data_IF_959885589815
#
_entry.id   IF_959885589815
#
_cell.length_a   1.000
_cell.length_b   1.000
_cell.length_c   1.000
_cell.angle_alpha   90.00
_cell.angle_beta   90.00
_cell.angle_gamma   90.00
#
_symmetry.space_group_name_H-M   'P 1'
#
loop_
_entity.id
_entity.type
_entity.pdbx_description
1 polymer ?
#
# COMPACT_ATOMS: atom_id res chain seq x y z
N UNK A 1 -6.41 -8.37 18.12
CA UNK A 1 -6.58 -8.74 19.59
C UNK A 1 -4.96 -9.53 20.18
N UNK A 2 -4.73 -8.72 21.16
CA UNK A 2 -4.05 -9.65 21.80
C UNK A 2 -4.61 -11.11 22.70
N UNK A 3 -3.64 -11.96 22.85
CA UNK A 3 -3.54 -13.45 23.40
C UNK A 3 -4.64 -14.41 22.58
N UNK A 4 -4.28 -14.13 21.13
CA UNK A 4 -4.77 -14.98 19.93
C UNK A 4 -4.03 -16.19 19.67
N UNK A 5 -2.94 -16.17 19.81
CA UNK A 5 -1.84 -17.27 19.92
C UNK A 5 -0.70 -16.99 19.01
N UNK A 6 -0.33 -15.17 18.38
CA UNK A 6 -0.11 -14.84 17.32
C UNK A 6 1.77 -15.10 17.78
N UNK A 7 1.88 -15.02 18.61
CA UNK A 7 3.53 -15.40 19.29
C UNK A 7 3.67 -16.87 19.04
N UNK A 8 2.82 -17.59 19.77
CA UNK A 8 2.73 -19.13 19.47
C UNK A 8 3.40 -19.47 17.82
N UNK A 9 2.70 -19.43 16.61
CA UNK A 9 2.94 -19.27 15.66
C UNK A 9 4.27 -18.97 15.44
N UNK A 10 4.70 -17.71 15.97
CA UNK A 10 6.15 -17.36 15.44
C UNK A 10 7.39 -18.20 16.18
N UNK A 11 6.68 -18.60 17.40
CA UNK A 11 8.01 -19.74 18.50
C UNK A 11 7.88 -21.06 17.48
N UNK A 12 6.62 -21.92 17.11
CA UNK A 12 6.56 -22.63 16.54
C UNK A 12 7.74 -22.71 14.86
N UNK A 13 7.32 -21.46 14.25
CA UNK A 13 8.34 -21.20 13.05
C UNK A 13 9.87 -21.09 13.36
N UNK A 14 9.88 -20.41 14.49
CA UNK A 14 11.38 -20.68 14.64
C UNK A 14 11.96 -21.89 15.27
N UNK A 15 11.59 -22.39 15.74
CA UNK A 15 11.90 -24.01 16.52
C UNK A 15 12.50 -24.57 14.82
N UNK A 16 11.25 -24.69 14.24
CA UNK A 16 11.41 -25.93 12.89
C UNK A 16 12.47 -24.87 11.78
N UNK A 17 12.64 -23.85 11.55
CA UNK A 17 13.73 -23.22 10.83
C UNK A 17 14.99 -23.41 11.32
N UNK A 18 15.48 -23.02 13.11
CA UNK A 18 16.08 -23.16 13.42
C UNK A 18 16.52 -21.41 14.12
N UNK A 19 16.27 -21.69 15.47
CA UNK A 19 16.12 -19.97 16.05
C UNK A 19 18.35 -19.14 15.28
N UNK A 20 18.60 -19.66 14.34
CA UNK A 20 19.93 -19.30 14.56
C UNK A 20 19.48 -18.92 13.22
N UNK A 21 18.71 -19.38 12.25
CA UNK A 21 18.08 -19.06 10.87
C UNK A 21 16.98 -17.37 11.09
N UNK A 22 16.43 -17.52 12.18
CA UNK A 22 15.63 -16.51 12.28
C UNK A 22 16.10 -15.12 13.10
N UNK A 23 15.59 -13.74 12.78
CA UNK A 23 15.85 -12.68 12.91
C UNK A 23 14.79 -12.35 13.38
N UNK A 24 14.56 -12.17 14.84
CA UNK A 24 13.40 -11.50 15.38
C UNK A 24 13.43 -9.37 15.23
N UNK A 25 12.76 -9.02 14.32
CA UNK A 25 13.14 -7.04 14.19
C UNK A 25 11.82 -6.79 14.83
N UNK A 26 12.86 -5.78 15.99
CA UNK A 26 11.97 -5.01 16.78
C UNK A 26 11.71 -3.63 16.06
N UNK A 27 10.84 -2.25 16.65
CA UNK A 27 11.22 -1.24 15.71
C UNK A 27 12.28 -0.66 15.43
N UNK A 28 12.99 -0.59 16.66
CA UNK A 28 14.15 -0.13 16.27
C UNK A 28 15.54 -0.75 15.57
N UNK A 29 15.20 -1.95 15.02
CA UNK A 29 15.91 -2.61 13.77
C UNK A 29 15.49 -2.23 12.82
N UNK A 30 14.37 -2.23 12.16
CA UNK A 30 13.40 -1.79 11.14
C UNK A 30 14.38 0.01 11.05
N UNK A 31 14.38 0.56 12.10
CA UNK A 31 14.51 1.95 11.99
C UNK A 31 16.19 2.31 12.03
N UNK A 32 17.17 1.54 11.58
CA UNK A 32 18.39 1.09 11.49
C UNK A 32 18.79 1.30 10.37
N UNK A 33 20.13 2.18 10.52
CA UNK A 33 20.81 1.71 8.92
C UNK A 33 21.56 0.64 8.93
N UNK A 34 21.98 0.03 9.79
CA UNK A 34 22.23 -1.23 9.84
C UNK A 34 21.60 -2.46 9.76
N UNK A 35 21.86 -3.31 9.26
CA UNK A 35 21.16 -4.12 8.71
C UNK A 35 21.33 -6.01 8.60
N UNK A 36 22.71 -5.79 9.19
CA UNK A 36 23.29 -7.13 9.42
C UNK A 36 22.44 -8.43 9.55
N UNK A 37 21.71 -8.59 10.50
CA UNK A 37 20.25 -9.39 11.05
C UNK A 37 19.98 -9.88 9.29
N UNK A 38 19.91 -8.74 8.44
CA UNK A 38 19.58 -10.50 6.86
C UNK A 38 20.00 -11.10 6.37
N UNK A 39 21.87 -11.18 6.85
CA UNK A 39 22.72 -11.78 6.08
C UNK A 39 22.77 -13.45 7.27
N UNK A 40 22.30 -14.24 6.07
CA UNK A 40 22.07 -15.64 6.15
C UNK A 40 21.04 -16.13 7.02
N UNK A 41 19.97 -14.70 7.15
CA UNK A 41 18.57 -15.12 8.03
C UNK A 41 17.86 -16.03 7.10
N UNK A 42 16.83 -16.54 7.11
CA UNK A 42 15.91 -17.65 7.09
C UNK A 42 14.46 -16.64 6.51
N UNK A 43 14.02 -16.50 8.16
CA UNK A 43 12.61 -16.07 8.30
C UNK A 43 13.62 -14.85 9.14
N UNK A 44 12.34 -13.78 8.56
CA UNK A 44 12.55 -12.41 9.54
C UNK A 44 11.33 -12.28 10.68
N UNK A 45 11.34 -12.17 11.49
CA UNK A 45 9.85 -11.99 12.81
C UNK A 45 9.83 -10.33 12.74
N UNK A 46 8.82 -9.84 12.93
CA UNK A 46 8.32 -8.78 12.84
C UNK A 46 7.53 -9.07 13.90
N UNK A 47 7.80 -8.42 14.94
CA UNK A 47 6.85 -8.00 16.19
C UNK A 47 6.49 -6.72 16.60
N UNK A 48 5.02 -6.44 16.72
CA UNK A 48 4.34 -5.68 16.85
C UNK A 48 4.81 -4.39 15.92
N UNK A 49 4.47 -4.62 14.89
CA UNK A 49 4.15 -3.36 13.72
C UNK A 49 3.47 -2.20 14.37
N UNK A 50 4.12 -1.57 15.32
CA UNK A 50 3.13 -0.12 15.69
C UNK A 50 3.46 0.87 14.40
N UNK A 51 2.35 1.73 14.29
CA UNK A 51 2.07 2.81 13.55
C UNK A 51 2.94 4.10 13.58
N UNK A 52 3.86 3.96 14.20
CA UNK A 52 4.92 5.62 14.43
C UNK A 52 5.36 6.22 13.09
N UNK A 53 5.72 5.18 12.15
CA UNK A 53 5.76 6.22 11.00
C UNK A 53 5.51 4.78 9.99
N UNK A 54 4.36 4.71 9.19
CA UNK A 54 3.46 3.62 8.52
C UNK A 54 4.76 3.47 7.98
N UNK A 55 4.62 4.57 6.46
CA UNK A 55 5.31 5.16 5.66
C UNK A 55 6.72 4.39 5.09
N UNK A 56 7.83 4.97 6.03
CA UNK A 56 8.99 4.63 6.58
C UNK A 56 9.19 3.04 6.27
N UNK A 57 8.16 2.46 7.34
CA UNK A 57 8.62 1.05 7.45
C UNK A 57 8.12 0.26 6.14
N UNK A 58 6.88 0.57 5.35
CA UNK A 58 5.91 0.10 3.96
C UNK A 58 7.76 0.66 3.32
N UNK A 59 8.25 1.78 3.33
CA UNK A 59 9.15 1.73 2.19
C UNK A 59 10.69 0.76 2.82
N UNK A 60 11.20 0.84 3.59
CA UNK A 60 12.30 -0.76 4.28
C UNK A 60 11.78 -1.57 3.94
N UNK A 61 10.63 -2.44 4.07
CA UNK A 61 10.20 -3.42 3.71
C UNK A 61 9.77 -3.53 2.34
N UNK A 62 9.98 -2.94 1.39
CA UNK A 62 9.17 -2.87 -0.17
C UNK A 62 10.71 -3.32 -0.69
N UNK A 63 11.75 -2.50 -0.82
CA UNK A 63 12.50 -3.54 -0.99
C UNK A 63 13.33 -5.16 -0.93
N UNK A 64 13.38 -5.13 0.39
CA UNK A 64 13.47 -6.02 1.33
C UNK A 64 12.57 -7.49 1.04
N UNK A 65 11.44 -7.37 0.51
CA UNK A 65 10.42 -7.96 -0.18
C UNK A 65 10.56 -8.20 -1.82
N UNK A 66 11.17 -7.45 -2.37
CA UNK A 66 11.09 -7.45 -4.01
C UNK A 66 12.55 -8.06 -4.59
N UNK A 67 14.03 -7.48 -3.70
CA UNK A 67 14.98 -7.61 -4.19
C UNK A 67 15.44 -9.26 -4.10
N UNK A 68 16.60 -9.46 -4.99
CA UNK A 68 17.06 -11.04 -5.20
C UNK A 68 18.02 -10.61 -3.98
N UNK A 69 18.45 -9.50 -4.23
CA UNK A 69 20.16 -8.71 -3.55
C UNK A 69 19.57 -7.61 -2.69
N UNK A 70 20.31 -7.42 -1.48
CA UNK A 70 20.03 -6.83 -0.52
C UNK A 70 21.37 -6.07 -0.05
N UNK A 71 21.36 -4.74 -0.29
CA UNK A 71 22.95 -4.15 0.83
C UNK A 71 22.81 -4.51 1.73
N UNK A 72 24.02 -5.00 2.52
CA UNK A 72 24.05 -4.98 4.12
C UNK A 72 24.95 -3.91 3.82
N UNK A 73 24.49 -3.46 5.38
CA UNK A 73 25.22 -2.61 5.88
C UNK A 73 25.78 -2.41 7.46
N UNK A 74 27.01 -2.72 7.42
CA UNK A 74 27.41 -3.45 9.19
C UNK A 74 28.59 -2.56 9.67
N UNK A 75 28.74 -2.10 10.83
CA UNK A 75 29.09 -0.85 11.40
C UNK A 75 31.16 -1.84 11.35
N UNK A 76 31.51 -0.24 10.37
CA UNK A 76 32.59 -0.34 10.20
C UNK A 76 33.50 -1.48 9.18
N UNK A 77 32.31 -1.68 8.81
CA UNK A 77 32.46 -2.55 7.20
C UNK A 77 32.15 -1.85 5.94
N UNK A 78 32.38 -1.86 4.74
CA UNK A 78 31.86 -1.12 3.66
C UNK A 78 30.84 -2.20 3.23
N UNK A 79 29.62 -1.54 2.95
CA UNK A 79 28.40 -1.53 2.39
C UNK A 79 28.60 -2.82 1.06
N UNK A 80 28.13 -4.03 1.18
CA UNK A 80 28.21 -5.29 0.27
C UNK A 80 26.45 -5.72 -0.11
N UNK A 81 26.58 -6.77 -0.90
CA UNK A 81 25.38 -7.19 -1.39
C UNK A 81 25.54 -8.83 -0.77
N UNK A 82 24.55 -9.24 -0.64
CA UNK A 82 23.84 -10.23 -0.18
C UNK A 82 22.79 -10.78 -0.85
N UNK A 83 22.71 -12.66 -1.16
CA UNK A 83 21.29 -12.64 -1.62
C UNK A 83 20.36 -12.66 -0.48
N UNK A 84 18.97 -12.40 -0.98
CA UNK A 84 17.58 -12.17 -0.66
C UNK A 84 17.28 -13.70 -0.19
N UNK A 85 17.11 -14.25 0.66
CA UNK A 85 16.96 -15.80 1.02
C UNK A 85 15.67 -15.80 2.36
N UNK A 86 15.38 -15.40 2.63
CA UNK A 86 14.36 -15.07 3.94
C UNK A 86 12.49 -14.43 3.15
N UNK A 87 11.77 -15.57 4.66
CA UNK A 87 10.23 -15.14 4.62
C UNK A 87 10.23 -13.87 5.62
N UNK A 88 9.14 -13.40 5.21
CA UNK A 88 9.01 -12.39 6.49
C UNK A 88 7.46 -12.91 7.13
N UNK A 89 7.71 -12.73 8.27
CA UNK A 89 6.29 -12.90 8.80
C UNK A 89 6.52 -12.11 9.95
N UNK A 90 5.20 -11.01 9.88
CA UNK A 90 5.14 -9.90 10.86
C UNK A 90 3.75 -10.20 11.47
N UNK A 91 3.82 -9.58 12.40
CA UNK A 91 2.19 -9.76 13.62
C UNK A 91 1.95 -8.01 14.08
N UNK A 92 1.29 -8.38 14.01
CA UNK A 92 0.04 -7.00 14.88
C UNK A 92 -1.12 -6.90 15.45
N UNK A 93 -1.47 -6.09 16.49
CA UNK A 93 -2.33 -5.84 17.22
C UNK A 93 -3.35 -4.95 16.44
N UNK A 94 -2.79 -3.91 15.36
CA UNK A 94 -3.50 -2.60 14.84
C UNK A 94 -4.21 -3.38 13.29
N UNK A 95 -5.22 -2.75 13.18
CA UNK A 95 -5.88 -2.79 12.32
C UNK A 95 -5.31 -2.18 11.07
N UNK A 96 -4.28 -1.19 10.90
CA UNK A 96 -3.63 -0.61 10.14
C UNK A 96 -2.02 -0.04 10.53
N UNK A 97 -1.74 -1.09 10.14
CA UNK A 97 -0.28 -1.51 10.83
C UNK A 97 0.82 -0.96 9.24
N UNK A 98 0.21 -1.83 8.85
CA UNK A 98 0.91 -0.78 7.46
C UNK A 98 -0.05 -0.59 6.59
N UNK A 99 0.45 0.77 5.62
CA UNK A 99 -0.50 1.30 5.17
C UNK A 99 -0.42 0.46 2.88
N UNK A 100 -0.95 0.02 3.00
CA UNK A 100 -0.96 -0.81 1.90
C UNK A 100 -2.34 0.20 0.35
N UNK A 101 -1.62 -0.01 -0.20
CA UNK A 101 -2.45 0.40 -1.70
C UNK A 101 -3.26 -0.19 -2.19
N UNK A 102 -4.44 0.08 -2.89
CA UNK A 102 -5.19 -0.79 -3.69
C UNK A 102 -4.31 -1.77 -4.82
N UNK A 103 -4.29 -2.56 -4.75
CA UNK A 103 -3.84 -3.75 -5.86
C UNK A 103 -2.11 -4.09 -5.39
N UNK A 104 -2.18 -3.67 -3.84
CA UNK A 104 -0.63 -4.56 -3.29
C UNK A 104 -0.65 -5.96 -3.87
N UNK A 105 0.41 -6.41 -4.10
CA UNK A 105 0.82 -7.41 -4.41
C UNK A 105 1.41 -8.85 -3.45
N UNK A 106 2.04 -8.21 -2.68
CA UNK A 106 3.31 -8.42 -2.04
C UNK A 106 2.70 -9.34 -0.90
N UNK A 107 1.76 -8.33 0.10
CA UNK A 107 1.40 -8.82 1.34
C UNK A 107 0.05 -9.50 1.34
N UNK A 108 0.23 -11.38 1.92
CA UNK A 108 -0.69 -11.84 2.74
C UNK A 108 -1.06 -11.31 3.89
N UNK A 109 -2.39 -10.94 4.25
CA UNK A 109 -2.63 -10.33 5.21
C UNK A 109 -3.94 -11.22 5.82
N UNK A 110 -3.90 -11.87 6.98
CA UNK A 110 -4.73 -12.52 7.66
C UNK A 110 -5.17 -11.94 8.58
N UNK A 111 -6.35 -12.37 9.26
CA UNK A 111 -6.77 -11.68 10.81
C UNK A 111 -7.20 -12.90 11.45
N UNK A 112 -7.37 -12.92 12.59
CA UNK A 112 -7.98 -14.11 13.12
C UNK A 112 -8.97 -12.86 14.64
N UNK A 113 -10.07 -13.32 14.57
CA UNK A 113 -11.22 -13.47 15.17
C UNK A 113 -11.18 -14.08 16.77
N UNK A 114 -10.72 -15.02 16.76
CA UNK A 114 -10.73 -15.71 18.04
C UNK A 114 -11.06 -15.32 18.65
N UNK A 115 -11.80 -15.72 19.98
CA UNK A 115 -12.02 -15.48 21.52
C UNK A 115 -10.54 -16.18 22.21
N UNK A 116 -9.66 -15.53 22.59
CA UNK A 116 -8.52 -15.76 23.48
C UNK A 116 -9.20 -17.01 24.44
N UNK A 117 -8.74 -18.00 24.31
CA UNK A 117 -8.97 -19.42 25.28
C UNK A 117 -8.15 -19.22 26.65
N UNK A 118 -8.35 -20.11 27.86
CA UNK A 118 -7.84 -20.32 28.81
C UNK A 118 -6.08 -20.30 29.25
N UNK A 119 -6.04 -19.75 30.05
CA UNK A 119 -4.34 -20.06 30.58
C UNK A 119 -3.99 -21.75 30.22
N UNK A 120 -5.00 -22.73 30.80
CA UNK A 120 -4.78 -24.03 30.77
C UNK A 120 -4.88 -24.40 29.35
N UNK A 121 -5.15 -24.10 28.21
CA UNK A 121 -5.26 -24.19 26.61
C UNK A 121 -3.72 -23.71 25.85
N UNK A 122 -3.76 -22.54 26.43
CA UNK A 122 -2.46 -21.81 26.29
C UNK A 122 -0.71 -22.88 26.80
N UNK A 123 -1.08 -23.12 28.15
CA UNK A 123 -0.09 -23.93 28.46
C UNK A 123 0.30 -25.55 27.98
N UNK A 124 -1.05 -26.37 27.37
CA UNK A 124 -1.15 -27.17 26.56
C UNK A 124 0.13 -27.11 25.78
N UNK A 125 -0.36 -25.65 24.69
CA UNK A 125 -0.37 -25.92 23.24
C UNK A 125 1.43 -25.32 23.29
N UNK A 126 1.84 -24.62 24.86
CA UNK A 126 3.47 -24.54 25.11
C UNK A 126 3.99 -25.61 25.15
N UNK A 127 3.73 -26.76 26.21
CA UNK A 127 3.81 -27.61 26.60
C UNK A 127 4.24 -29.04 25.06
N UNK A 128 3.31 -28.71 24.19
CA UNK A 128 3.73 -29.52 22.98
C UNK A 128 5.06 -28.89 22.37
N UNK A 129 5.37 -27.57 22.46
CA UNK A 129 6.82 -27.19 21.94
C UNK A 129 8.11 -27.77 22.63
N UNK A 130 7.57 -28.21 23.39
CA UNK A 130 9.07 -28.83 23.94
C UNK A 130 9.31 -30.16 24.06
N UNK A 131 8.30 -30.82 23.02
CA UNK A 131 8.81 -32.26 22.64
C UNK A 131 8.65 -32.27 21.35
N UNK A 132 10.19 -32.80 21.23
CA UNK A 132 10.72 -32.86 19.72
C UNK A 132 10.16 -33.50 19.04
N UNK A 133 9.75 -34.34 19.14
CA UNK A 133 8.60 -35.41 18.46
C UNK A 133 7.45 -34.50 17.27
N UNK A 134 6.51 -33.70 18.10
CA UNK A 134 5.54 -33.10 18.01
C UNK A 134 6.05 -31.82 16.96
N UNK A 135 7.35 -31.52 17.38
CA UNK A 135 7.92 -30.50 16.23
C UNK A 135 8.36 -31.31 14.95
N UNK A 136 9.08 -32.27 15.22
CA UNK A 136 9.34 -32.97 13.48
C UNK A 136 8.26 -33.22 13.32
N UNK A 137 6.71 -33.32 13.81
CA UNK A 137 5.64 -33.83 12.62
C UNK A 137 5.23 -32.96 12.39
N UNK A 138 5.29 -31.90 13.11
CA UNK A 138 4.79 -30.64 12.57
C UNK A 138 5.83 -29.87 11.55
N UNK A 139 6.83 -30.33 11.36
CA UNK A 139 8.03 -29.70 10.02
C UNK A 139 7.51 -30.57 9.18
N UNK A 140 7.75 -31.82 9.49
CA UNK A 140 7.41 -32.87 8.18
C UNK A 140 6.13 -32.99 7.25
N UNK A 141 4.85 -32.52 7.93
CA UNK A 141 3.85 -31.67 7.35
C UNK A 141 3.72 -30.89 6.54
N UNK A 142 4.61 -29.99 7.05
CA UNK A 142 5.16 -29.09 6.12
C UNK A 142 5.74 -28.81 4.89
N UNK A 143 6.93 -29.62 5.53
CA UNK A 143 7.48 -30.05 4.46
C UNK A 143 7.36 -31.09 3.43
N UNK A 144 6.23 -31.84 3.82
CA UNK A 144 5.87 -32.54 2.37
C UNK A 144 4.08 -32.48 2.19
N UNK A 145 3.65 -31.25 2.33
CA UNK A 145 2.25 -30.85 2.18
C UNK A 145 2.23 -30.39 0.29
N UNK A 146 1.54 -30.86 -0.36
CA UNK A 146 1.12 -30.55 -1.21
C UNK A 146 0.85 -29.19 -1.62
N UNK A 147 1.33 -28.34 -2.31
CA UNK A 147 1.37 -26.41 -2.56
C UNK A 147 0.29 -26.82 -4.01
N UNK A 148 -0.31 -27.95 -4.53
CA UNK A 148 -0.80 -27.53 -5.90
C UNK A 148 0.36 -26.97 -6.79
N UNK A 149 -0.42 -26.04 -7.28
CA UNK A 149 -0.33 -24.50 -8.32
C UNK A 149 0.35 -23.59 -7.26
N UNK A 150 0.83 -23.72 -6.19
CA UNK A 150 1.30 -22.30 -5.93
C UNK A 150 2.24 -21.66 -6.16
N UNK A 151 2.79 -20.93 -6.64
CA UNK A 151 3.87 -20.63 -6.81
C UNK A 151 4.06 -19.17 -5.75
N UNK A 152 5.33 -19.15 -5.05
CA UNK A 152 5.44 -18.10 -4.52
C UNK A 152 5.89 -16.52 -5.01
N UNK A 153 6.40 -16.30 -6.17
CA UNK A 153 6.41 -15.34 -7.07
C UNK A 153 5.08 -14.93 -7.43
N UNK A 154 3.80 -15.27 -7.21
CA UNK A 154 2.33 -14.94 -7.64
C UNK A 154 1.90 -13.88 -6.88
N UNK A 155 0.91 -13.41 -7.43
CA UNK A 155 0.13 -12.02 -6.69
C UNK A 155 -0.51 -12.69 -5.39
N UNK A 156 0.04 -11.79 -4.22
CA UNK A 156 -0.65 -12.88 -2.88
C UNK A 156 -2.26 -12.51 -2.76
N UNK A 157 -2.93 -13.60 -2.30
CA UNK A 157 -4.42 -13.62 -2.27
C UNK A 157 -4.80 -12.21 -1.77
N UNK A 158 -6.07 -12.01 -2.33
CA UNK A 158 -6.45 -11.03 -1.58
C UNK A 158 -7.80 -11.36 -0.69
N UNK A 159 -7.29 -11.09 0.57
CA UNK A 159 -8.19 -11.33 1.65
C UNK A 159 -9.17 -10.50 2.65
N UNK A 160 -9.96 -10.70 2.93
CA UNK A 160 -10.74 -9.60 3.72
C UNK A 160 -10.05 -8.65 4.47
N UNK A 161 -9.82 -9.52 5.32
CA UNK A 161 -8.39 -8.69 6.50
C UNK A 161 -7.54 -7.62 5.58
N UNK A 162 -6.89 -8.10 4.70
CA UNK A 162 -6.49 -7.36 3.18
C UNK A 162 -7.12 -5.72 2.76
N UNK A 163 -8.05 -6.17 2.58
CA UNK A 163 -8.95 -5.16 2.25
C UNK A 163 -9.58 -4.24 3.00
N UNK A 164 -9.99 -4.68 4.75
CA UNK A 164 -10.01 -4.10 5.70
C UNK A 164 -8.40 -2.81 6.16
N UNK A 165 -7.58 -3.67 5.53
CA UNK A 165 -6.09 -2.94 6.03
C UNK A 165 -6.08 -1.74 5.46
N UNK A 166 -6.57 -2.34 3.97
CA UNK A 166 -6.13 -0.71 2.71
C UNK A 166 -6.80 0.02 3.03
N UNK A 167 -8.58 -0.13 3.46
CA UNK A 167 -9.53 1.07 4.01
C UNK A 167 -9.14 2.15 5.40
N UNK A 168 -8.45 0.85 6.41
CA UNK A 168 -8.05 1.48 7.54
C UNK A 168 -6.72 2.89 7.27
N UNK A 169 -6.41 2.30 5.87
CA UNK A 169 -4.67 3.32 6.09
C UNK A 169 -5.20 4.49 4.89
N UNK A 170 -6.61 4.58 4.68
CA UNK A 170 -7.10 5.84 3.69
C UNK A 170 -7.07 7.38 4.80
N UNK A 171 -6.59 8.21 3.74
CA UNK A 171 -6.42 9.44 4.73
C UNK A 171 -8.05 10.50 4.43
N UNK A 172 -8.37 11.11 5.45
CA UNK A 172 -9.54 11.89 5.19
C UNK A 172 -9.79 12.46 3.50
N UNK A 173 -8.53 12.38 2.83
CA UNK A 173 -8.42 13.34 1.52
C UNK A 173 -8.95 12.04 0.55
N UNK A 174 -8.37 11.05 0.73
CA UNK A 174 -8.41 9.64 0.05
C UNK A 174 -10.15 9.29 0.01
N UNK A 175 -10.05 8.92 1.17
CA UNK A 175 -11.88 9.23 1.37
C UNK A 175 -12.99 10.24 0.94
N UNK A 176 -12.49 11.34 0.75
CA UNK A 176 -13.13 12.59 0.26
C UNK A 176 -13.32 12.46 -1.69
N UNK A 177 -12.20 12.20 -1.76
CA UNK A 177 -11.67 11.99 -3.41
C UNK A 177 -12.60 10.14 -3.71
N UNK A 178 -12.30 9.47 -3.10
CA UNK A 178 -13.20 8.18 -3.15
C UNK A 178 -14.44 8.40 -3.10
N UNK A 179 -15.05 9.15 -2.40
CA UNK A 179 -16.69 10.26 -2.32
C UNK A 179 -17.35 10.90 -3.67
N UNK A 180 -16.24 11.33 -4.10
CA UNK A 180 -16.49 12.50 -5.62
C UNK A 180 -16.00 11.07 -7.29
N UNK A 181 -15.57 9.91 -6.68
CA UNK A 181 -15.76 9.49 -8.07
C UNK A 181 -17.23 8.97 -8.81
N UNK A 182 -17.33 9.46 -10.01
CA UNK A 182 -18.35 9.52 -10.79
C UNK A 182 -19.22 10.84 -10.71
N UNK A 183 -18.47 12.05 -9.94
CA UNK A 183 -19.14 13.38 -9.91
C UNK A 183 -17.97 14.08 -10.68
N UNK A 184 -18.09 15.65 -11.32
CA UNK A 184 -17.29 15.96 -11.96
C UNK A 184 -16.22 16.77 -11.15
N UNK A 185 -15.00 16.87 -10.50
CA UNK A 185 -14.24 16.13 -12.68
C UNK A 185 -13.79 14.68 -12.59
N UNK A 186 -13.93 14.05 -11.75
CA UNK A 186 -14.17 12.74 -11.93
C UNK A 186 -14.74 11.75 -13.11
N UNK A 187 -15.77 12.54 -13.99
CA UNK A 187 -16.40 11.62 -14.35
C UNK A 187 -16.15 12.19 -16.30
N UNK A 188 -14.78 12.96 -16.19
CA UNK A 188 -14.22 13.39 -17.03
C UNK A 188 -13.31 12.35 -17.71
N UNK A 189 -12.75 12.24 -18.93
CA UNK A 189 -11.71 11.38 -19.50
C UNK A 189 -10.60 12.56 -19.45
N UNK A 190 -10.84 13.74 -19.42
CA UNK A 190 -9.52 14.71 -19.33
C UNK A 190 -9.62 15.58 -18.07
N UNK A 191 -8.75 15.65 -17.50
CA UNK A 191 -8.39 16.43 -15.70
C UNK A 191 -7.13 16.89 -16.04
N UNK A 192 -7.07 18.11 -14.88
CA UNK A 192 -5.82 18.39 -14.76
C UNK A 192 -6.15 18.74 -13.04
N UNK A 193 -5.04 18.22 -12.31
CA UNK A 193 -5.01 18.51 -10.93
C UNK A 193 -5.41 20.06 -10.35
N UNK A 194 -4.51 20.79 -10.88
CA UNK A 194 -4.85 22.09 -10.22
C UNK A 194 -6.32 23.14 -10.59
N UNK A 195 -6.46 22.72 -11.92
CA UNK A 195 -7.85 23.45 -12.42
C UNK A 195 -8.99 22.90 -11.97
N UNK A 196 -9.06 21.25 -11.69
CA UNK A 196 -10.12 20.73 -11.65
C UNK A 196 -10.67 20.50 -10.60
N UNK A 197 -9.36 19.77 -10.18
CA UNK A 197 -9.15 18.67 -8.79
C UNK A 197 -8.82 19.47 -7.44
N UNK A 198 -8.27 19.99 -7.09
CA UNK A 198 -7.72 21.29 -6.16
C UNK A 198 -9.03 21.81 -5.53
N UNK A 199 -9.55 23.08 -7.18
CA UNK A 199 -10.75 24.01 -6.44
C UNK A 199 -11.93 23.08 -5.96
N UNK A 200 -12.15 21.71 -5.85
CA UNK A 200 -13.03 21.13 -5.18
C UNK A 200 -13.10 20.28 -4.24
N UNK A 201 -11.50 20.30 -3.44
CA UNK A 201 -11.04 19.96 -2.41
C UNK A 201 -11.70 20.64 -0.82
N UNK A 202 -12.06 20.43 -0.27
CA UNK A 202 -12.37 21.09 1.24
C UNK A 202 -10.95 21.67 1.77
N UNK A 203 -11.50 23.06 2.11
CA UNK A 203 -10.42 23.36 2.95
C UNK A 203 -9.83 22.76 3.90
N UNK A 204 -10.57 22.33 4.42
CA UNK A 204 -9.79 21.40 6.12
C UNK A 204 -9.19 20.29 5.61
N UNK A 205 -8.99 19.98 4.02
CA UNK A 205 -7.98 18.97 3.63
C UNK A 205 -7.24 19.23 3.30
N UNK A 206 -7.00 20.37 3.06
CA UNK A 206 -5.81 21.19 2.83
C UNK A 206 -5.03 21.62 3.29
N UNK A 207 -3.71 20.53 3.96
CA UNK A 207 -2.65 21.02 4.43
C UNK A 207 -1.99 22.19 4.82
N UNK A 208 -2.18 22.67 5.70
CA UNK A 208 -1.06 24.53 5.68
C UNK A 208 0.56 24.23 5.33
N UNK A 209 0.82 24.50 3.76
CA UNK A 209 2.11 24.35 3.41
C UNK A 209 2.27 24.71 2.14
N UNK A 210 3.25 24.07 1.38
CA UNK A 210 3.35 24.42 0.16
C UNK A 210 2.46 23.09 -1.14
N UNK A 211 1.42 23.10 -1.59
CA UNK A 211 0.37 22.35 -2.85
C UNK A 211 1.11 21.07 -3.22
N UNK A 212 2.68 21.06 -3.31
CA UNK A 212 3.14 20.00 -3.65
C UNK A 212 2.92 18.60 -3.18
N UNK A 213 2.46 18.59 -1.53
CA UNK A 213 2.63 17.09 -1.42
C UNK A 213 1.02 17.01 -1.28
N UNK A 214 -0.04 17.69 -1.48
CA UNK A 214 -1.39 17.47 -2.10
C UNK A 214 -1.45 17.14 -3.11
N UNK A 215 -0.39 17.81 -4.58
CA UNK A 215 -0.80 17.66 -5.66
C UNK A 215 -0.07 16.18 -5.83
N UNK A 216 1.19 15.57 -4.87
CA UNK A 216 1.44 14.27 -5.23
C UNK A 216 0.33 13.29 -4.57
N UNK A 217 0.05 13.30 -3.37
CA UNK A 217 -1.13 12.55 -2.92
C UNK A 217 -2.16 12.33 -4.01
N UNK A 218 -2.79 13.68 -4.74
CA UNK A 218 -4.06 13.00 -5.51
C UNK A 218 -3.31 12.46 -6.94
N UNK A 219 -2.37 12.78 -7.34
CA UNK A 219 -1.38 12.03 -8.46
C UNK A 219 -1.22 10.56 -8.02
N UNK A 220 -1.44 10.40 -6.73
CA UNK A 220 -1.12 9.04 -6.57
C UNK A 220 -2.15 7.98 -6.61
N UNK A 221 -3.45 9.05 -6.09
CA UNK A 221 -4.75 8.42 -6.18
C UNK A 221 -5.39 8.36 -7.74
N UNK A 222 -5.20 9.01 -8.65
CA UNK A 222 -5.39 9.01 -9.97
C UNK A 222 -5.05 7.83 -10.71
N UNK A 223 -3.61 7.67 -10.23
CA UNK A 223 -2.63 6.68 -11.15
C UNK A 223 -3.01 5.42 -10.18
N UNK A 224 -3.41 5.04 -9.14
CA UNK A 224 -3.23 3.37 -8.70
C UNK A 224 -4.90 3.13 -8.30
N UNK A 225 -6.11 4.50 -8.03
CA UNK A 225 -7.59 4.10 -8.39
C UNK A 225 -7.84 4.55 -9.35
N UNK A 226 -7.72 5.10 -10.18
CA UNK A 226 -8.66 5.59 -11.57
C UNK A 226 -7.77 4.93 -12.34
N UNK A 227 -6.63 4.40 -12.43
CA UNK A 227 -5.85 3.89 -13.09
C UNK A 227 -5.39 4.76 -14.50
N UNK A 228 -5.29 5.90 -13.70
CA UNK A 228 -5.09 7.30 -14.52
C UNK A 228 -3.92 7.43 -15.07
N UNK A 229 -3.45 8.36 -16.61
CA UNK A 229 -2.40 8.51 -16.84
C UNK A 229 -1.69 9.25 -17.00
N UNK A 230 -0.92 10.24 -16.52
CA UNK A 230 -0.57 11.15 -16.74
C UNK A 230 0.05 11.73 -17.90
N UNK A 231 0.26 12.66 -19.33
CA UNK A 231 0.63 13.03 -20.41
C UNK A 231 2.22 13.87 -19.51
N UNK A 232 3.39 13.09 -20.40
CA UNK A 232 4.57 13.49 -19.84
C UNK A 232 4.57 14.77 -20.50
N UNK A 233 4.34 15.76 -21.24
CA UNK A 233 4.83 17.00 -21.69
C UNK A 233 3.34 17.91 -20.91
N UNK A 234 3.65 19.41 -21.12
CA UNK A 234 2.82 20.37 -20.90
C UNK A 234 2.26 20.68 -21.59
N UNK A 235 0.81 20.91 -21.82
CA UNK A 235 -0.45 21.18 -22.99
C UNK A 235 -0.56 23.20 -22.70
N UNK A 236 -0.24 23.51 -23.84
CA UNK A 236 -0.66 24.71 -23.69
C UNK A 236 -2.51 25.48 -23.73
N UNK A 237 -2.88 25.77 -22.92
CA UNK A 237 -4.25 26.09 -23.07
C UNK A 237 -4.72 27.62 -23.90
N UNK A 238 -5.68 27.96 -24.81
CA UNK A 238 -5.93 29.05 -25.15
C UNK A 238 -5.48 30.05 -24.99
N UNK A 239 -5.82 30.36 -23.51
CA UNK A 239 -5.24 31.69 -22.67
C UNK A 239 -3.58 31.52 -22.65
N UNK A 240 -2.30 30.63 -22.93
CA UNK A 240 -1.49 30.54 -22.82
C UNK A 240 -0.60 30.05 -21.91
N UNK A 241 -1.46 29.49 -20.73
CA UNK A 241 -1.28 28.85 -19.28
C UNK A 241 -0.90 27.61 -19.92
N UNK A 242 0.45 26.72 -18.92
CA UNK A 242 0.65 25.64 -19.81
C UNK A 242 -0.09 24.82 -18.18
N UNK A 243 -0.41 23.19 -18.55
CA UNK A 243 -0.92 22.53 -17.84
C UNK A 243 -0.83 20.94 -18.01
N UNK A 244 -0.63 20.56 -16.88
CA UNK A 244 -0.39 18.83 -17.38
C UNK A 244 -2.14 18.28 -17.01
N UNK A 245 -1.99 17.63 -17.88
CA UNK A 245 -3.51 16.94 -18.11
C UNK A 245 -2.98 15.48 -17.99
N UNK A 246 -4.17 14.40 -17.37
CA UNK A 246 -4.37 13.44 -17.11
C UNK A 246 -5.76 13.09 -17.64
N UNK A 247 -5.40 11.84 -18.01
CA UNK A 247 -6.42 10.75 -18.87
C UNK A 247 -6.97 9.72 -17.74
N UNK A 248 -8.59 9.66 -18.03
CA UNK A 248 -9.04 8.55 -17.13
C UNK A 248 -9.96 7.03 -17.72
N UNK A 249 -10.27 7.02 -17.01
CA UNK A 249 -11.59 5.92 -18.32
C UNK A 249 -10.55 5.03 -18.95
N UNK A 250 -9.90 4.49 -18.73
CA UNK A 250 -8.97 4.01 -19.87
C UNK A 250 -9.16 4.26 -21.31
N UNK A 251 -9.29 5.58 -21.33
CA UNK A 251 -9.17 6.31 -22.78
C UNK A 251 -7.52 6.31 -22.87
N UNK A 252 -6.47 6.23 -22.14
CA UNK A 252 -5.46 6.16 -23.04
C UNK A 252 -5.32 5.74 -24.65
N UNK A 253 -5.35 4.72 -24.76
CA UNK A 253 -5.04 4.74 -26.35
C UNK A 253 -5.59 5.37 -27.40
N UNK A 254 -6.92 6.28 -26.85
CA UNK A 254 -7.70 6.85 -28.25
C UNK A 254 -6.55 8.50 -27.72
N UNK A 255 -6.95 8.92 -26.64
CA UNK A 255 -6.37 9.95 -26.42
C UNK A 255 -4.64 10.34 -26.61
N UNK A 256 -4.01 9.50 -26.31
CA UNK A 256 -2.41 9.34 -27.11
C UNK A 256 -2.07 9.62 -28.45
N UNK A 257 -2.90 8.88 -29.24
CA UNK A 257 -3.07 9.26 -30.35
C UNK A 257 -3.37 10.63 -30.84
N UNK A 258 -4.04 11.39 -30.17
CA UNK A 258 -4.22 12.76 -30.69
C UNK A 258 -3.11 13.77 -30.52
N UNK A 259 -3.07 14.48 -31.22
CA UNK A 259 -2.31 15.57 -31.29
C UNK A 259 -2.73 16.60 -30.03
N UNK A 260 -1.27 17.28 -29.51
CA UNK A 260 -1.66 17.79 -28.28
C UNK A 260 -2.54 19.80 -28.08
N UNK A 261 -2.71 19.91 -29.22
CA UNK A 261 -4.05 20.80 -29.41
C UNK A 261 -5.29 20.15 -29.38
N UNK A 262 -5.04 19.06 -29.90
CA UNK A 262 -6.59 18.57 -30.01
C UNK A 262 -7.14 18.13 -28.50
N UNK A 263 -6.21 17.75 -27.34
CA UNK A 263 -6.32 17.50 -26.65
C UNK A 263 -7.15 18.28 -25.49
N UNK A 264 -6.06 19.59 -25.96
CA UNK A 264 -6.23 21.28 -25.13
C UNK A 264 -7.94 21.25 -25.48
N UNK A 265 -8.40 21.29 -27.17
CA UNK A 265 -9.53 21.82 -27.22
C UNK A 265 -10.43 20.75 -27.01
N UNK A 266 -10.54 19.38 -26.68
CA UNK A 266 -11.43 18.48 -26.05
C UNK A 266 -11.29 19.05 -24.62
N UNK A 267 -10.38 19.05 -23.73
CA UNK A 267 -9.96 19.96 -22.21
C UNK A 267 -11.50 21.04 -22.23
N UNK A 268 -10.87 21.88 -22.98
CA UNK A 268 -11.47 23.05 -22.74
C UNK A 268 -13.11 23.43 -23.61
N UNK A 269 -13.26 22.67 -24.34
CA UNK A 269 -14.49 22.29 -24.69
C UNK A 269 -15.98 21.88 -23.56
N UNK A 270 -15.37 21.01 -22.76
CA UNK A 270 -15.90 20.65 -21.52
C UNK A 270 -16.22 21.70 -20.19
N UNK A 271 -15.05 22.44 -20.39
CA UNK A 271 -15.08 23.91 -19.07
C UNK A 271 -16.20 25.26 -19.67
N UNK A 272 -16.48 24.86 -20.98
CA UNK A 272 -17.11 25.83 -21.61
C UNK A 272 -18.34 25.44 -21.35
N UNK A 273 -18.80 23.92 -21.23
CA UNK A 273 -19.92 23.65 -21.16
C UNK A 273 -20.81 23.52 -19.72
N UNK A 274 -19.63 23.45 -19.06
CA UNK A 274 -20.21 23.60 -17.59
C UNK A 274 -20.69 25.15 -17.02
N UNK A 275 -19.59 26.06 -17.55
CA UNK A 275 -20.01 27.30 -17.37
C UNK A 275 -21.33 27.69 -17.54
N UNK A 276 -21.61 27.59 -19.16
CA UNK A 276 -22.93 27.57 -19.78
C UNK A 276 -24.28 26.90 -18.68
N UNK A 277 -24.20 25.91 -18.17
CA UNK A 277 -24.89 24.89 -16.86
C UNK A 277 -25.23 25.80 -15.86
N UNK A 278 -23.79 25.88 -15.19
CA UNK A 278 -24.00 26.71 -14.21
C UNK A 278 -24.10 28.27 -14.20
N UNK A 279 -24.17 28.94 -15.41
CA UNK A 279 -24.64 30.64 -15.34
C UNK A 279 -26.52 30.12 -15.79
N UNK A 280 -26.64 29.21 -16.26
CA UNK A 280 -28.72 28.31 -16.60
C UNK A 280 -28.88 28.39 -15.43
N UNK A 281 -28.45 27.96 -13.98
CA UNK A 281 -29.06 27.11 -12.92
C UNK A 281 -28.94 28.50 -12.07
N UNK A 282 -28.26 29.70 -12.08
CA UNK A 282 -28.04 30.72 -11.33
C UNK A 282 -28.75 31.51 -11.99
N UNK A 283 -29.38 31.52 -13.08
CA UNK A 283 -30.37 32.50 -13.89
C UNK A 283 -31.56 32.25 -13.82
N UNK A 284 -31.77 30.55 -13.21
CA UNK A 284 -33.44 30.10 -12.94
C UNK A 284 -33.53 30.47 -11.85
N UNK A 285 -32.65 30.27 -10.45
CA UNK A 285 -32.37 30.64 -9.48
C UNK A 285 -32.97 32.13 -8.96
N UNK A 286 -32.82 32.95 -9.83
CA UNK A 286 -33.16 34.60 -9.90
C UNK A 286 -34.11 35.29 -10.39
N UNK A 287 -35.60 34.28 -11.04
CA UNK A 287 -36.35 34.24 -11.76
C UNK A 287 -37.50 33.50 -11.14
N UNK A 288 -37.18 32.60 -9.75
CA UNK A 288 -38.16 31.85 -8.79
C UNK A 288 -38.07 32.67 -7.63
#
# INVERSE_FOLDING_TARGET
MPGTGKSFIADVLSLIIGKKNVAPLGHAELGSTFNRWALGSKLLLIEELRALDKREVAHKLHPIITQEEIPINDKGVATFKADNCFGIFAMTNHEAAIPLDDGDRRYLVERTDAVPRDAAYYMALYMILKQPAALAAIAYDLEHRDLGAYDARQRAPETQAKLDMIESSQTDLDSFLISEIGNPPFDRDLICIHDDIIPVIPPRLMRSGPNAGLTRAIASFLRHRLRGFQFDHQHVLSGGRRVRLWCLHGKQGILTKLQPHERVRLYEARGAVERKTADAKVAEDFES
#
